data_IF_837522016988
#
_entry.id   IF_837522016988
#
_cell.length_a   1.000
_cell.length_b   1.000
_cell.length_c   1.000
_cell.angle_alpha   90.00
_cell.angle_beta   90.00
_cell.angle_gamma   90.00
#
_symmetry.space_group_name_H-M   'P 1'
#
loop_
_entity.id
_entity.type
_entity.pdbx_description
1 polymer ?
#
# COMPACT_ATOMS: atom_id res chain seq x y z
N UNK A 1 -38.59 -23.09 1.66
CA UNK A 1 -37.30 -22.42 1.13
C UNK A 1 -37.29 -20.69 1.64
N UNK A 2 -36.32 -20.41 2.08
CA UNK A 2 -36.28 -19.49 2.65
C UNK A 2 -34.93 -18.91 1.80
N UNK A 3 -35.39 -17.94 1.31
CA UNK A 3 -34.71 -16.83 0.07
C UNK A 3 -33.34 -16.36 1.29
N UNK A 4 -32.68 -16.82 1.16
CA UNK A 4 -31.56 -15.80 1.97
C UNK A 4 -31.09 -15.08 0.83
N UNK A 5 -31.21 -13.53 1.06
CA UNK A 5 -30.72 -12.46 0.28
C UNK A 5 -29.71 -12.59 0.01
N UNK A 6 -28.76 -12.40 -0.95
CA UNK A 6 -27.27 -12.41 -1.32
C UNK A 6 -26.94 -10.57 -0.68
N UNK A 7 -26.46 -10.62 0.16
CA UNK A 7 -26.17 -9.19 0.25
C UNK A 7 -25.36 -8.75 -0.41
N UNK A 8 -25.32 -7.75 -1.29
CA UNK A 8 -24.42 -7.18 -1.98
C UNK A 8 -23.33 -6.99 -1.20
N UNK A 9 -22.23 -7.50 -1.72
CA UNK A 9 -20.37 -6.99 -1.70
C UNK A 9 -20.17 -5.38 -1.55
N UNK A 10 -20.83 -4.99 -1.68
CA UNK A 10 -20.73 -3.59 -2.24
C UNK A 10 -21.45 -2.18 -0.62
N UNK A 11 -21.78 -2.93 0.25
CA UNK A 11 -22.25 -2.04 1.44
C UNK A 11 -20.67 -2.01 1.95
N UNK A 12 -20.36 -0.63 1.13
CA UNK A 12 -19.34 0.30 2.23
C UNK A 12 -20.18 0.53 3.68
N UNK A 13 -19.56 0.08 4.97
CA UNK A 13 -20.23 0.02 5.91
C UNK A 13 -19.88 2.05 6.44
N UNK A 14 -20.57 2.34 7.33
CA UNK A 14 -20.74 4.27 7.49
C UNK A 14 -19.02 4.40 8.12
N UNK A 15 -19.03 3.64 8.75
CA UNK A 15 -17.59 3.62 9.71
C UNK A 15 -16.50 3.58 8.54
N UNK A 16 -16.53 2.30 7.59
CA UNK A 16 -15.17 2.43 6.56
C UNK A 16 -15.60 3.31 5.80
N UNK A 17 -16.61 4.53 4.97
CA UNK A 17 -16.69 5.58 4.43
C UNK A 17 -16.40 6.74 5.51
N UNK A 18 -16.24 6.97 6.64
CA UNK A 18 -15.60 7.88 7.55
C UNK A 18 -14.11 7.21 7.85
N UNK A 19 -13.61 6.65 7.97
CA UNK A 19 -12.09 6.00 7.74
C UNK A 19 -11.45 6.32 6.41
N UNK A 20 -11.98 6.23 5.48
CA UNK A 20 -11.56 6.49 4.42
C UNK A 20 -11.47 8.10 4.10
N UNK A 21 -12.65 8.40 4.04
CA UNK A 21 -12.98 9.92 4.26
C UNK A 21 -11.73 11.03 4.81
N UNK A 22 -11.36 10.24 6.26
CA UNK A 22 -10.18 11.14 7.34
C UNK A 22 -8.68 10.98 6.57
N UNK A 23 -9.31 9.39 6.06
CA UNK A 23 -7.59 9.28 5.15
C UNK A 23 -7.25 9.92 4.18
N UNK A 24 -8.25 10.33 2.84
CA UNK A 24 -7.71 11.11 2.43
C UNK A 24 -7.59 12.35 2.23
N UNK A 25 -8.39 13.34 3.32
CA UNK A 25 -8.52 14.90 3.64
C UNK A 25 -6.64 14.68 4.19
N UNK A 26 -5.94 13.39 5.11
CA UNK A 26 -4.76 13.78 5.72
C UNK A 26 -3.70 13.68 4.70
N UNK A 27 -4.06 13.05 3.60
CA UNK A 27 -2.92 12.67 2.25
C UNK A 27 -3.19 14.02 1.45
N UNK A 28 -4.37 14.60 1.19
CA UNK A 28 -4.26 15.98 0.31
C UNK A 28 -3.50 17.20 1.47
N UNK A 29 -4.03 17.19 2.26
CA UNK A 29 -3.01 18.01 3.28
C UNK A 29 -1.81 17.84 3.40
N UNK A 30 -1.40 16.43 3.37
CA UNK A 30 0.09 16.19 3.14
C UNK A 30 0.62 16.41 2.25
N UNK A 31 -0.29 16.37 1.03
CA UNK A 31 0.46 16.85 -0.64
C UNK A 31 -0.06 18.57 -0.89
N UNK A 32 -0.70 18.87 -0.09
CA UNK A 32 -0.50 20.72 -0.12
C UNK A 32 0.40 21.52 0.76
N UNK A 33 0.55 20.58 1.91
CA UNK A 33 1.93 21.08 2.25
C UNK A 33 2.83 20.99 2.43
N UNK A 34 3.74 19.80 1.70
CA UNK A 34 4.67 19.72 0.62
C UNK A 34 5.10 20.34 -0.31
N UNK A 35 3.96 20.58 -0.99
CA UNK A 35 3.85 21.79 -2.31
C UNK A 35 4.44 23.40 -1.35
N UNK A 36 3.88 23.64 -1.02
CA UNK A 36 4.40 24.86 -0.14
C UNK A 36 5.59 24.66 0.59
N UNK A 37 5.89 23.89 0.94
CA UNK A 37 7.49 24.19 1.25
C UNK A 37 8.36 23.97 0.34
N UNK A 38 8.32 23.47 -0.44
CA UNK A 38 8.87 23.36 -1.71
C UNK A 38 9.09 24.18 -3.40
N UNK A 39 8.48 25.54 -3.19
CA UNK A 39 8.26 26.45 -4.02
C UNK A 39 9.14 27.25 -3.83
N UNK A 40 10.18 27.43 -2.59
CA UNK A 40 10.97 28.50 -2.20
C UNK A 40 12.06 28.38 -3.37
N UNK A 41 12.72 27.58 -3.94
CA UNK A 41 14.33 27.53 -4.46
C UNK A 41 14.54 28.18 -5.99
N UNK A 42 15.51 29.17 -5.56
CA UNK A 42 15.82 29.91 -6.61
C UNK A 42 17.14 30.80 -7.06
N UNK A 43 18.07 29.76 -6.19
CA UNK A 43 19.43 29.59 -6.98
C UNK A 43 19.66 28.51 -7.41
N UNK A 44 20.83 28.15 -8.29
CA UNK A 44 21.39 27.46 -8.96
C UNK A 44 22.08 25.86 -7.72
N UNK A 45 22.87 26.68 -7.18
CA UNK A 45 23.43 25.99 -5.73
C UNK A 45 22.70 25.08 -5.15
N UNK A 46 20.95 25.83 -4.65
CA UNK A 46 20.80 25.22 -3.92
C UNK A 46 19.63 23.97 -4.56
N UNK A 47 19.53 23.51 -5.87
CA UNK A 47 18.75 23.12 -6.66
C UNK A 47 19.75 21.77 -7.00
N UNK A 48 21.05 21.88 -6.34
CA UNK A 48 21.87 20.42 -6.78
C UNK A 48 21.49 20.16 -5.46
N UNK A 49 21.50 20.78 -3.93
CA UNK A 49 21.48 20.08 -3.00
C UNK A 49 20.01 19.64 -3.10
N UNK A 50 18.59 19.97 -3.07
CA UNK A 50 17.10 20.00 -3.38
C UNK A 50 17.25 18.62 -4.06
N UNK A 51 18.03 18.18 -5.09
CA UNK A 51 17.89 17.19 -6.35
C UNK A 51 19.22 15.93 -5.08
N UNK A 52 19.83 16.43 -4.28
CA UNK A 52 20.46 15.26 -3.78
C UNK A 52 19.52 14.92 -2.29
N UNK A 53 18.97 15.50 -1.60
CA UNK A 53 17.97 15.79 -0.62
C UNK A 53 16.82 14.80 -1.58
N UNK A 54 16.23 15.01 -2.44
CA UNK A 54 15.27 14.22 -3.00
C UNK A 54 15.63 13.08 -3.60
N UNK A 55 16.87 12.40 -4.21
CA UNK A 55 17.54 11.39 -4.51
C UNK A 55 17.39 10.62 -2.82
N UNK A 56 17.97 11.11 -1.76
CA UNK A 56 18.49 10.45 -0.22
C UNK A 56 16.80 10.03 0.23
N UNK A 57 15.65 10.85 -0.22
CA UNK A 57 14.80 10.74 0.61
C UNK A 57 13.97 9.39 -0.32
N UNK A 58 14.22 9.27 -1.58
CA UNK A 58 13.27 8.38 -2.75
C UNK A 58 14.20 6.93 -2.29
N UNK A 59 15.36 7.27 -1.85
CA UNK A 59 15.86 5.62 -1.59
C UNK A 59 15.89 5.26 -0.42
N UNK A 60 15.98 6.00 1.07
CA UNK A 60 15.45 5.73 2.08
C UNK A 60 13.80 5.36 2.63
N UNK A 61 13.47 6.12 2.01
CA UNK A 61 11.88 6.00 1.89
C UNK A 61 11.89 4.78 1.32
N UNK A 62 11.53 4.40 0.15
CA UNK A 62 11.50 2.63 -0.82
C UNK A 62 12.29 1.48 0.21
N UNK A 63 13.25 1.98 0.91
CA UNK A 63 13.75 0.97 2.05
C UNK A 63 12.84 0.73 2.87
N UNK A 64 12.43 2.05 3.42
CA UNK A 64 11.77 1.91 4.64
C UNK A 64 10.59 1.20 4.75
N UNK A 65 9.57 1.84 3.47
CA UNK A 65 8.29 1.51 2.80
C UNK A 65 8.80 -0.40 2.80
N UNK A 66 9.44 -1.17 2.29
CA UNK A 66 9.98 -2.32 2.19
C UNK A 66 9.64 -2.93 3.53
N UNK A 67 10.57 -2.58 3.94
CA UNK A 67 10.63 -2.69 5.83
C UNK A 67 9.11 -3.27 6.45
N UNK A 68 8.48 -1.82 6.34
CA UNK A 68 6.77 -1.91 6.64
C UNK A 68 6.02 -3.28 6.25
N UNK A 69 6.27 -2.98 4.78
CA UNK A 69 5.68 -3.79 4.08
C UNK A 69 5.76 -5.53 4.36
N UNK A 70 7.18 -6.25 4.80
CA UNK A 70 7.73 -6.88 5.70
C UNK A 70 7.40 -7.19 6.48
N UNK A 71 7.77 -5.99 7.61
CA UNK A 71 7.20 -6.54 8.94
C UNK A 71 5.27 -7.05 9.15
N UNK A 72 3.98 -5.98 8.15
CA UNK A 72 2.94 -6.71 8.03
C UNK A 72 2.83 -7.53 7.17
N UNK A 73 3.87 -8.31 6.31
CA UNK A 73 3.67 -9.54 5.74
C UNK A 73 3.85 -10.58 7.05
N UNK A 74 4.79 -10.22 7.59
CA UNK A 74 5.41 -11.21 9.05
C UNK A 74 4.06 -11.17 9.96
N UNK A 75 3.25 -10.69 10.27
CA UNK A 75 2.13 -10.59 11.25
C UNK A 75 1.13 -11.27 10.47
N UNK A 76 0.81 -11.26 8.95
CA UNK A 76 -0.27 -12.14 8.55
C UNK A 76 0.74 -13.90 8.65
N UNK A 77 2.14 -13.62 8.31
CA UNK A 77 1.91 -15.40 8.18
C UNK A 77 2.10 -15.59 9.60
N UNK A 78 2.35 -14.92 10.90
CA UNK A 78 2.25 -15.29 12.41
C UNK A 78 0.82 -15.71 12.37
N UNK A 79 -0.03 -14.88 12.15
CA UNK A 79 -1.81 -14.97 11.83
C UNK A 79 -2.10 -16.12 11.82
N UNK A 80 -1.41 -16.92 10.50
CA UNK A 80 -1.66 -17.72 9.58
C UNK A 80 -1.31 -19.40 10.22
N UNK A 81 -0.14 -19.19 11.46
CA UNK A 81 0.19 -20.37 12.03
C UNK A 81 -0.96 -20.39 12.83
N UNK A 82 -1.72 -19.47 14.03
CA UNK A 82 -3.07 -19.57 14.82
C UNK A 82 -4.10 -19.58 14.26
N UNK A 83 -4.56 -19.73 12.78
CA UNK A 83 -6.03 -19.68 12.05
C UNK A 83 -6.00 -21.39 11.50
N UNK A 84 -7.17 -21.44 11.01
CA UNK A 84 -7.24 -23.26 10.37
C UNK A 84 -8.06 -22.24 9.32
N UNK A 85 -8.33 -23.46 8.31
CA UNK A 85 -9.10 -23.24 7.01
C UNK A 85 -9.17 -22.41 6.34
N UNK A 86 -10.25 -20.95 6.10
CA UNK A 86 -9.91 -20.20 4.82
C UNK A 86 -9.69 -18.98 5.58
N UNK A 87 -9.64 -18.91 6.60
CA UNK A 87 -8.89 -17.79 7.23
C UNK A 87 -7.43 -17.93 6.95
N UNK A 88 -6.48 -19.05 7.27
CA UNK A 88 -5.54 -19.33 7.42
C UNK A 88 -5.21 -18.94 5.43
N UNK A 89 -5.84 -19.53 4.89
CA UNK A 89 -5.75 -19.31 3.28
C UNK A 89 -5.52 -17.86 2.68
N UNK A 90 -6.35 -16.97 3.67
CA UNK A 90 -6.21 -15.33 3.59
C UNK A 90 -5.00 -14.98 3.95
N UNK A 91 -5.14 -15.27 5.01
CA UNK A 91 -3.52 -14.59 5.66
C UNK A 91 -2.50 -15.29 5.36
N UNK A 92 -1.96 -16.42 4.32
CA UNK A 92 -1.04 -16.77 3.42
C UNK A 92 -0.55 -15.96 2.47
N UNK A 93 -2.09 -15.52 1.87
CA UNK A 93 -1.52 -15.04 0.53
C UNK A 93 -1.87 -13.90 0.93
N UNK A 94 -2.58 -12.97 1.88
CA UNK A 94 -1.71 -11.63 2.27
C UNK A 94 -0.58 -11.44 2.63
N UNK A 95 0.18 -12.30 3.41
CA UNK A 95 1.83 -12.07 3.47
C UNK A 95 2.46 -12.33 2.50
N UNK A 96 2.14 -13.26 1.45
CA UNK A 96 2.69 -13.18 0.18
C UNK A 96 2.59 -12.07 -0.23
N UNK A 97 1.10 -11.41 -0.91
CA UNK A 97 0.70 -10.07 -1.55
C UNK A 97 1.98 -9.05 -1.50
N UNK A 98 2.07 -8.73 0.33
CA UNK A 98 2.45 -7.84 1.30
C UNK A 98 4.09 -7.98 0.93
N UNK A 99 4.59 -8.93 0.94
CA UNK A 99 6.39 -9.75 0.48
C UNK A 99 6.69 -9.22 -0.49
N UNK A 100 5.55 -9.22 -1.79
CA UNK A 100 6.13 -8.98 -3.07
C UNK A 100 6.06 -8.02 -3.33
N UNK A 101 5.10 -6.99 -3.02
CA UNK A 101 4.87 -5.65 -2.39
C UNK A 101 6.13 -4.37 -2.02
N UNK A 102 6.46 -5.28 -0.83
CA UNK A 102 7.67 -4.80 -0.32
C UNK A 102 9.09 -5.24 -0.78
N UNK A 103 8.98 -6.23 -1.73
CA UNK A 103 10.18 -6.80 -2.44
C UNK A 103 9.88 -5.50 -3.83
N UNK A 104 9.00 -4.78 -4.53
CA UNK A 104 8.58 -3.97 -5.46
C UNK A 104 9.33 -2.78 -5.25
N UNK A 105 9.11 -2.41 -4.48
CA UNK A 105 9.80 -1.04 -3.33
C UNK A 105 11.66 -1.24 -3.34
N UNK A 106 11.63 -2.68 -2.95
CA UNK A 106 13.33 -2.79 -3.35
C UNK A 106 13.95 -2.72 -4.74
N UNK A 107 13.07 -3.08 -6.13
CA UNK A 107 13.51 -3.16 -6.92
C UNK A 107 13.40 -1.75 -7.58
N UNK A 108 12.14 -0.80 -6.97
CA UNK A 108 11.88 0.50 -7.40
C UNK A 108 13.49 1.18 -7.25
N UNK A 109 14.03 0.93 -5.65
CA UNK A 109 15.48 1.45 -5.48
C UNK A 109 16.65 1.69 -6.40
N UNK A 110 16.38 0.16 -7.25
CA UNK A 110 17.63 -0.55 -7.67
C UNK A 110 17.21 -0.14 -9.50
N UNK A 111 16.37 0.39 -9.80
CA UNK A 111 15.73 0.74 -11.08
C UNK A 111 15.52 1.75 -11.18
N UNK A 112 15.56 2.85 -9.97
CA UNK A 112 15.29 4.34 -10.03
C UNK A 112 14.02 5.13 -10.87
N UNK A 113 13.07 4.61 -10.70
CA UNK A 113 12.03 4.51 -10.89
C UNK A 113 10.92 3.73 -10.47
N UNK A 114 9.62 3.97 -9.96
CA UNK A 114 8.46 3.55 -9.69
C UNK A 114 7.40 2.74 -11.20
N UNK A 115 7.69 3.28 -12.01
CA UNK A 115 7.20 2.98 -13.43
C UNK A 115 8.23 2.35 -14.82
N UNK A 116 9.44 2.78 -14.09
CA UNK A 116 10.34 1.96 -15.32
C UNK A 116 11.62 0.65 -14.72
N UNK A 117 11.24 -0.29 -15.28
CA UNK A 117 11.19 -0.29 -16.75
C UNK A 117 9.33 -0.92 -15.70
N UNK A 118 8.23 -0.77 -17.17
CA UNK A 118 6.79 -1.09 -17.54
C UNK A 118 5.86 -1.57 -16.00
N UNK A 119 6.71 -3.07 -16.72
CA UNK A 119 6.42 -4.41 -15.72
C UNK A 119 6.18 -4.09 -14.06
N UNK A 120 7.24 -3.09 -13.23
CA UNK A 120 6.83 -2.93 -12.12
C UNK A 120 5.85 -2.12 -11.39
N UNK A 121 5.21 -1.41 -12.70
CA UNK A 121 4.11 -0.99 -12.17
C UNK A 121 2.89 -2.28 -12.40
N UNK A 122 3.03 -2.77 -13.43
CA UNK A 122 1.83 -4.23 -13.19
C UNK A 122 2.12 -4.65 -12.40
N UNK A 123 3.12 -5.00 -11.64
CA UNK A 123 3.11 -5.99 -10.33
C UNK A 123 2.81 -4.82 -9.47
N UNK A 124 3.00 -3.54 -8.74
CA UNK A 124 2.63 -2.98 -7.76
C UNK A 124 0.92 -2.78 -7.79
N UNK A 125 0.37 -2.71 -9.14
CA UNK A 125 -0.92 -2.43 -9.48
C UNK A 125 -1.34 -3.78 -8.90
N UNK A 126 -0.70 -5.39 -9.60
CA UNK A 126 -1.31 -5.84 -9.27
C UNK A 126 -1.38 -6.58 -8.07
N UNK A 127 -0.33 -6.30 -7.00
CA UNK A 127 -0.64 -6.49 -5.41
C UNK A 127 -1.80 -5.68 -4.83
N UNK A 128 -1.98 -4.64 -5.40
CA UNK A 128 -3.20 -3.45 -4.91
C UNK A 128 -4.55 -4.08 -5.28
N UNK A 129 -4.58 -4.34 -6.50
CA UNK A 129 -5.85 -5.43 -6.57
C UNK A 129 -5.91 -6.31 -5.89
N UNK A 130 -5.10 -7.53 -5.78
CA UNK A 130 -4.91 -8.54 -4.97
C UNK A 130 -5.59 -8.17 -3.49
N UNK A 131 -4.43 -7.29 -2.75
CA UNK A 131 -5.03 -7.16 -1.43
C UNK A 131 -6.10 -6.31 -1.49
N UNK A 132 -7.02 -5.65 -2.50
CA UNK A 132 -8.40 -5.21 -2.24
C UNK A 132 -9.10 -5.96 -2.68
N UNK A 133 -9.17 -7.51 -3.71
CA UNK A 133 -9.75 -8.50 -3.64
C UNK A 133 -9.97 -9.22 -2.62
N UNK A 134 -8.71 -9.74 -1.27
CA UNK A 134 -8.87 -10.26 -0.29
C UNK A 134 -9.86 -9.60 0.56
N UNK A 135 -9.17 -8.33 0.68
CA UNK A 135 -10.40 -7.47 1.91
C UNK A 135 -11.38 -7.34 1.50
N UNK A 136 -12.03 -7.38 0.48
CA UNK A 136 -13.81 -7.42 0.08
C UNK A 136 -14.43 -8.48 0.18
N UNK A 137 -13.43 -9.83 -0.10
CA UNK A 137 -13.70 -10.93 0.18
C UNK A 137 -13.59 -11.33 1.46
N UNK A 138 -13.01 -10.43 2.37
CA UNK A 138 -12.95 -10.89 3.94
C UNK A 138 -14.45 -9.56 4.48
N UNK A 139 -14.63 -9.26 3.88
CA UNK A 139 -16.05 -7.88 4.36
C UNK A 139 -17.25 -8.89 3.98
N UNK A 140 -17.24 -10.13 2.63
CA UNK A 140 -18.16 -10.65 2.67
C UNK A 140 -17.91 -12.06 3.26
N UNK A 141 -17.81 -12.43 3.82
CA UNK A 141 -17.45 -13.47 4.92
C UNK A 141 -17.57 -13.27 5.92
N UNK A 142 -17.80 -12.18 6.42
CA UNK A 142 -18.16 -11.73 7.71
C UNK A 142 -17.71 -12.20 9.04
N UNK A 143 -16.02 -12.95 8.75
CA UNK A 143 -15.30 -13.32 9.78
C UNK A 143 -14.86 -12.38 10.57
#
# INVERSE_FOLDING_TARGET
MKNQGRKSPWIITNAAKVRLTILFILLLGFILWTRFTLSDVHSPEETIVQAKTLEAVYHYGNYLEAGIWGTIAFGFYVQAIRKVGRLRHHAIITAVIFSLFGLSDIVEVETGAWWRPWWLFVWKSFCVICLFGLFVAYQNNGD
#
